data_IF_210013478978
#
_entry.id   IF_210013478978
#
_cell.length_a   1.000
_cell.length_b   1.000
_cell.length_c   1.000
_cell.angle_alpha   90.00
_cell.angle_beta   90.00
_cell.angle_gamma   90.00
#
_symmetry.space_group_name_H-M   'P 1'
#
loop_
_entity.id
_entity.type
_entity.pdbx_description
1 polymer ?
#
# COMPACT_ATOMS: atom_id res chain seq x y z
N UNK A 1 -33.76 25.98 19.76
CA UNK A 1 -32.35 26.19 20.69
C UNK A 1 -32.12 24.36 20.68
N UNK A 2 -32.96 24.03 20.30
CA UNK A 2 -32.46 22.21 20.29
C UNK A 2 -31.45 21.83 18.90
N UNK A 3 -31.74 22.39 18.26
CA UNK A 3 -31.38 22.30 16.87
C UNK A 3 -29.81 22.16 16.39
N UNK A 4 -29.15 23.41 17.12
CA UNK A 4 -27.93 23.91 16.73
C UNK A 4 -26.62 22.63 17.76
N UNK A 5 -26.92 22.13 18.66
CA UNK A 5 -26.12 21.39 19.32
C UNK A 5 -26.09 20.21 18.81
N UNK A 6 -26.76 19.78 17.60
CA UNK A 6 -26.49 18.47 16.74
C UNK A 6 -24.94 18.56 15.77
N UNK A 7 -25.23 19.71 15.13
CA UNK A 7 -24.34 20.25 14.08
C UNK A 7 -23.03 20.44 14.56
N UNK A 8 -23.07 20.61 16.19
CA UNK A 8 -21.09 20.79 16.49
C UNK A 8 -20.67 19.34 16.63
N UNK A 9 -21.38 17.80 17.21
CA UNK A 9 -20.75 17.53 17.47
C UNK A 9 -19.89 16.04 15.72
N UNK A 10 -20.14 16.89 14.80
CA UNK A 10 -19.55 16.23 13.54
C UNK A 10 -18.72 16.81 13.05
N UNK A 11 -17.76 17.33 14.30
CA UNK A 11 -16.77 18.49 13.76
C UNK A 11 -15.02 17.36 14.80
N UNK A 12 -15.32 16.46 14.62
CA UNK A 12 -14.44 16.01 15.69
C UNK A 12 -13.67 14.56 15.48
N UNK A 13 -14.43 13.99 13.90
CA UNK A 13 -13.33 12.44 13.47
C UNK A 13 -12.95 13.29 12.09
N UNK A 14 -12.10 14.33 12.28
CA UNK A 14 -11.76 14.58 10.40
C UNK A 14 -10.11 14.70 11.12
N UNK A 15 -9.75 13.43 11.65
CA UNK A 15 -8.48 13.35 12.80
C UNK A 15 -7.37 12.50 11.56
N UNK A 16 -6.53 13.54 10.87
CA UNK A 16 -5.64 13.43 10.31
C UNK A 16 -4.67 12.02 10.18
N UNK A 17 -5.66 11.25 8.89
CA UNK A 17 -4.47 10.57 8.27
C UNK A 17 -4.10 11.47 7.17
N UNK A 18 -2.60 12.05 7.23
CA UNK A 18 -2.39 12.99 5.60
C UNK A 18 -2.41 11.78 4.96
N UNK A 19 -3.18 11.55 3.77
CA UNK A 19 -2.86 11.18 2.74
C UNK A 19 -1.31 11.17 2.21
N UNK A 20 -0.79 10.24 2.22
CA UNK A 20 0.67 9.70 2.20
C UNK A 20 0.58 9.36 0.04
N UNK A 21 0.30 10.68 -0.30
CA UNK A 21 0.20 10.77 -1.72
C UNK A 21 0.60 9.34 -2.42
N UNK A 22 0.25 8.64 -2.76
CA UNK A 22 1.39 7.31 -3.12
C UNK A 22 1.18 7.66 -4.73
N UNK A 23 2.30 8.06 -5.53
CA UNK A 23 3.25 8.58 -6.75
C UNK A 23 3.61 7.05 -7.18
N UNK A 24 3.17 7.19 -8.46
CA UNK A 24 3.60 6.17 -9.52
C UNK A 24 5.48 5.94 -8.92
N UNK A 25 5.75 6.72 -8.73
CA UNK A 25 7.80 6.95 -8.33
C UNK A 25 7.82 6.08 -7.63
N UNK A 26 6.76 5.79 -6.21
CA UNK A 26 6.66 5.02 -5.05
C UNK A 26 6.75 3.46 -4.82
N UNK A 27 5.45 3.46 -6.09
CA UNK A 27 5.28 1.98 -6.29
C UNK A 27 6.18 1.51 -7.53
N UNK A 28 6.93 2.20 -8.44
CA UNK A 28 7.65 1.30 -9.04
C UNK A 28 8.80 1.17 -8.05
N UNK A 29 9.30 2.37 -7.08
CA UNK A 29 10.65 1.33 -6.32
C UNK A 29 10.16 0.39 -5.19
N UNK A 30 9.19 0.33 -4.68
CA UNK A 30 8.43 -0.88 -4.14
C UNK A 30 8.27 -2.43 -4.68
N UNK A 31 8.03 -2.12 -6.56
CA UNK A 31 8.53 -3.13 -7.39
C UNK A 31 9.58 -3.90 -7.74
N UNK A 32 10.29 -2.42 -7.46
CA UNK A 32 12.12 -2.68 -7.70
C UNK A 32 12.94 -3.20 -6.58
N UNK A 33 12.25 -3.03 -5.45
CA UNK A 33 12.87 -3.78 -4.49
C UNK A 33 12.06 -5.25 -4.10
N UNK A 34 11.25 -5.36 -4.59
CA UNK A 34 10.14 -7.15 -4.58
C UNK A 34 10.94 -7.89 -5.37
N UNK A 35 11.75 -7.33 -6.78
CA UNK A 35 12.52 -8.11 -7.82
C UNK A 35 13.33 -8.21 -7.35
N UNK A 36 14.84 -7.54 -6.33
CA UNK A 36 15.44 -7.66 -5.74
C UNK A 36 15.83 -8.27 -4.52
N UNK A 37 14.29 -7.91 -3.52
CA UNK A 37 14.29 -9.27 -2.14
C UNK A 37 14.06 -10.44 -3.56
N UNK A 38 12.90 -11.10 -4.47
CA UNK A 38 12.92 -12.39 -4.85
C UNK A 38 14.40 -12.95 -5.27
N UNK A 39 14.87 -12.36 -5.57
CA UNK A 39 16.62 -12.64 -6.03
C UNK A 39 17.44 -12.94 -5.43
N UNK A 40 17.58 -12.21 -3.98
CA UNK A 40 17.89 -12.55 -2.69
C UNK A 40 17.40 -13.45 -2.03
N UNK A 41 16.14 -14.03 -1.95
CA UNK A 41 15.59 -15.10 -1.36
C UNK A 41 16.26 -16.29 -1.96
N UNK A 42 16.37 -16.28 -3.16
CA UNK A 42 16.66 -17.21 -4.06
C UNK A 42 18.34 -17.67 -3.51
N UNK A 43 18.91 -16.40 -3.74
CA UNK A 43 20.11 -16.90 -3.44
C UNK A 43 20.52 -17.21 -1.95
N UNK A 44 19.72 -16.74 -1.34
CA UNK A 44 19.93 -17.25 0.83
C UNK A 44 19.20 -19.03 0.53
N UNK A 45 18.22 -19.04 -0.49
CA UNK A 45 17.95 -20.86 -0.21
C UNK A 45 18.92 -21.55 -0.78
N UNK A 46 19.93 -21.09 -1.50
CA UNK A 46 20.84 -21.86 -2.40
C UNK A 46 21.64 -21.77 -1.79
N UNK A 47 22.13 -20.72 -0.75
CA UNK A 47 23.19 -20.59 -0.04
C UNK A 47 23.27 -21.08 1.31
N UNK A 48 22.18 -21.69 2.05
CA UNK A 48 21.43 -22.04 2.70
C UNK A 48 21.42 -20.86 4.22
N UNK A 49 21.29 -19.74 3.94
CA UNK A 49 20.99 -18.39 5.00
C UNK A 49 19.50 -18.58 4.94
N UNK A 50 19.13 -19.49 6.10
CA UNK A 50 17.80 -19.52 6.18
C UNK A 50 17.13 -17.74 6.92
N UNK A 51 17.83 -17.92 7.84
CA UNK A 51 17.75 -16.66 8.79
C UNK A 51 17.45 -15.47 7.66
N UNK A 52 18.63 -15.20 7.24
CA UNK A 52 18.25 -13.68 5.68
C UNK A 52 17.31 -13.84 4.78
N UNK A 53 17.59 -15.56 4.14
CA UNK A 53 16.00 -15.80 3.12
C UNK A 53 14.49 -15.77 4.36
N UNK A 54 14.31 -15.77 5.55
CA UNK A 54 13.29 -15.34 6.31
C UNK A 54 12.43 -13.77 6.10
N UNK A 55 13.98 -12.98 6.99
CA UNK A 55 14.00 -11.40 6.57
C UNK A 55 13.60 -11.35 5.39
N UNK A 56 14.04 -11.42 4.61
CA UNK A 56 13.94 -10.74 2.93
C UNK A 56 12.10 -11.62 2.53
N UNK A 57 11.82 -12.60 2.89
CA UNK A 57 10.61 -13.33 2.89
C UNK A 57 9.57 -12.37 3.33
N UNK A 58 9.64 -11.82 4.87
CA UNK A 58 9.13 -10.80 5.47
C UNK A 58 8.93 -9.58 5.07
N UNK A 59 9.88 -8.85 4.63
CA UNK A 59 10.24 -7.76 3.45
C UNK A 59 9.69 -7.87 2.46
N UNK A 60 9.47 -9.08 1.36
CA UNK A 60 9.06 -9.23 0.22
C UNK A 60 7.24 -9.49 0.44
N UNK A 61 6.55 -9.94 1.60
CA UNK A 61 5.20 -9.88 2.06
C UNK A 61 4.96 -8.51 2.38
N UNK A 62 5.26 -7.85 3.55
CA UNK A 62 4.97 -6.49 3.82
C UNK A 62 5.05 -5.31 2.27
N UNK A 63 5.60 -5.18 1.04
CA UNK A 63 5.59 -4.70 0.54
C UNK A 63 4.63 -4.94 -0.62
N UNK A 64 4.38 -6.76 -0.99
CA UNK A 64 3.44 -7.07 -2.03
C UNK A 64 1.53 -6.47 -0.91
N UNK A 65 1.89 -6.71 0.27
CA UNK A 65 0.38 -6.18 1.00
C UNK A 65 0.35 -4.62 1.03
N UNK A 66 1.05 -4.28 0.55
CA UNK A 66 1.35 -2.24 0.78
C UNK A 66 0.63 -2.37 -0.94
N UNK A 67 1.20 -2.84 -1.43
CA UNK A 67 0.83 -2.30 -2.79
C UNK A 67 -0.68 -2.88 -3.31
N UNK A 68 -1.25 -4.40 -2.73
CA UNK A 68 -2.43 -4.95 -2.61
C UNK A 68 -3.22 -3.47 -1.86
N UNK A 69 -2.99 -2.83 -0.57
CA UNK A 69 -3.94 -1.69 -0.18
C UNK A 69 -3.41 -0.79 -1.23
N UNK A 70 -2.49 -0.12 -1.95
CA UNK A 70 -2.41 1.08 -2.96
C UNK A 70 -3.74 0.45 -3.45
N UNK A 71 -3.68 -0.81 -4.59
CA UNK A 71 -4.32 -1.20 -5.89
C UNK A 71 -5.94 -1.22 -5.14
N UNK A 72 -6.36 -1.70 -4.09
CA UNK A 72 -7.80 -1.59 -3.52
C UNK A 72 -8.27 -0.37 -2.74
N UNK A 73 -7.43 1.01 -2.61
CA UNK A 73 -8.00 1.92 -2.52
C UNK A 73 -7.84 2.94 -3.96
N UNK A 74 -7.82 2.46 -4.74
CA UNK A 74 -8.07 3.64 -6.67
C UNK A 74 -9.22 3.35 -6.34
N UNK A 75 -9.46 4.63 -6.28
CA UNK A 75 -11.31 4.93 -6.70
C UNK A 75 -11.16 3.81 -8.24
N UNK A 76 -12.42 3.10 -8.11
CA UNK A 76 -12.60 2.35 -9.39
C UNK A 76 -12.77 3.40 -10.53
N UNK A 77 -12.08 3.26 -11.80
CA UNK A 77 -11.78 3.92 -12.83
C UNK A 77 -12.90 4.02 -13.85
N UNK A 78 -13.98 5.64 -13.45
CA UNK A 78 -15.22 5.79 -13.81
C UNK A 78 -14.95 5.16 -15.07
N UNK A 79 -15.35 4.32 -15.87
CA UNK A 79 -15.52 3.53 -17.09
C UNK A 79 -15.40 4.57 -17.99
N UNK A 80 -14.24 5.26 -18.59
CA UNK A 80 -14.33 5.74 -19.84
C UNK A 80 -15.33 5.93 -20.67
N UNK A 81 -16.23 6.61 -20.70
CA UNK A 81 -17.25 7.00 -22.10
C UNK A 81 -16.98 6.03 -23.02
N UNK A 82 -17.31 4.42 -23.54
CA UNK A 82 -17.69 3.88 -25.05
C UNK A 82 -19.23 3.72 -24.58
N UNK A 83 -19.44 5.18 -24.60
CA UNK A 83 -20.66 5.40 -25.52
C UNK A 83 -20.27 5.89 -27.29
N UNK A 84 -20.91 4.60 -27.96
CA UNK A 84 -20.27 4.31 -29.58
C UNK A 84 -21.50 4.21 -30.43
#
# INVERSE_FOLDING_TARGET
MQQHLMQMNQNMMGGYASPTTVTTDLIQQYLDQNKQLILAILDNQNTGKVEECARNQAKLQHNLMYLAAIADSQPPQASAMAQG
#
